data_IF_030833641968
#
_entry.id   IF_030833641968
#
_cell.length_a   1.000
_cell.length_b   1.000
_cell.length_c   1.000
_cell.angle_alpha   90.00
_cell.angle_beta   90.00
_cell.angle_gamma   90.00
#
_symmetry.space_group_name_H-M   'P 1'
#
loop_
_entity.id
_entity.type
_entity.pdbx_description
1 polymer ?
#
# COMPACT_ATOMS: atom_id res chain seq x y z
N UNK A 1 -16.51 1.69 12.32
CA UNK A 1 -16.06 1.79 11.06
C UNK A 1 -15.67 3.11 11.22
N UNK A 2 -13.88 3.24 10.69
CA UNK A 2 -13.55 5.00 10.62
C UNK A 2 -13.20 5.06 8.88
N UNK A 3 -13.81 6.05 8.74
CA UNK A 3 -13.94 6.68 7.08
C UNK A 3 -12.18 7.01 7.49
N UNK A 4 -12.17 6.68 5.85
CA UNK A 4 -11.03 7.39 4.94
C UNK A 4 -10.70 8.48 5.41
N UNK A 5 -9.71 9.16 6.72
CA UNK A 5 -8.99 10.50 6.09
C UNK A 5 -8.26 10.58 4.46
N UNK A 6 -8.75 11.31 3.74
CA UNK A 6 -7.98 11.77 2.37
C UNK A 6 -6.55 12.77 2.94
N UNK A 7 -5.75 12.32 2.41
CA UNK A 7 -4.04 12.72 2.35
C UNK A 7 -4.11 13.30 0.89
N UNK A 8 -2.58 13.97 0.46
CA UNK A 8 -2.53 14.88 -0.76
C UNK A 8 -2.06 13.47 -1.59
N UNK A 9 -0.72 12.66 -1.54
CA UNK A 9 -0.50 12.37 -2.03
C UNK A 9 -0.64 11.03 -2.41
N UNK A 10 -0.13 9.40 -3.11
CA UNK A 10 -0.28 8.08 -3.30
C UNK A 10 1.07 8.05 -3.59
N UNK A 11 1.84 6.99 -2.92
CA UNK A 11 2.99 6.81 -4.42
C UNK A 11 2.44 5.47 -5.37
N UNK A 12 2.28 5.76 -6.68
CA UNK A 12 1.74 4.47 -7.79
C UNK A 12 2.91 4.28 -8.87
N UNK A 13 3.13 3.17 -9.09
CA UNK A 13 3.79 3.40 -10.19
C UNK A 13 5.10 4.25 -10.56
N UNK A 14 6.15 4.33 -9.78
CA UNK A 14 7.24 5.03 -9.52
C UNK A 14 7.28 6.16 -9.09
N UNK A 15 5.57 7.38 -9.02
CA UNK A 15 5.53 8.49 -8.67
C UNK A 15 4.51 9.01 -7.31
N UNK A 16 4.98 9.93 -7.07
CA UNK A 16 4.04 10.24 -6.53
C UNK A 16 2.73 11.17 -7.07
N UNK A 17 1.55 10.21 -7.00
CA UNK A 17 0.17 11.21 -7.81
C UNK A 17 -0.39 11.76 -7.01
N UNK A 18 -1.47 12.85 -6.94
CA UNK A 18 -2.70 13.47 -5.90
C UNK A 18 -3.65 12.63 -5.92
N UNK A 19 -4.41 12.03 -4.60
CA UNK A 19 -4.89 11.59 -4.11
C UNK A 19 -6.51 11.06 -5.28
N UNK A 20 -7.01 11.50 -5.37
CA UNK A 20 -7.79 12.15 -6.70
C UNK A 20 -7.41 11.22 -7.73
N UNK A 21 -6.50 11.07 -8.30
CA UNK A 21 -5.92 11.12 -9.44
C UNK A 21 -5.63 9.36 -9.22
N UNK A 22 -5.22 9.07 -7.86
CA UNK A 22 -5.17 7.59 -8.07
C UNK A 22 -6.07 6.55 -7.76
N UNK A 23 -6.42 6.38 -9.19
CA UNK A 23 -7.61 5.81 -9.55
C UNK A 23 -7.41 4.97 -10.09
N UNK A 24 -8.11 3.85 -10.56
CA UNK A 24 -8.15 2.34 -11.60
C UNK A 24 -9.35 2.02 -12.35
N UNK A 25 -8.96 1.81 -13.45
CA UNK A 25 -10.41 1.37 -14.68
C UNK A 25 -11.11 0.58 -14.06
N UNK A 26 -12.39 0.40 -13.81
CA UNK A 26 -12.98 -0.80 -13.66
C UNK A 26 -13.34 -2.33 -14.56
N UNK A 27 -12.39 -2.13 -15.17
CA UNK A 27 -12.05 -3.24 -16.24
C UNK A 27 -10.85 -3.65 -15.98
N UNK A 28 -10.16 -3.11 -14.81
CA UNK A 28 -9.04 -3.62 -14.61
C UNK A 28 -8.88 -5.38 -13.74
N UNK A 29 -8.22 -5.84 -14.36
CA UNK A 29 -8.10 -7.48 -13.96
C UNK A 29 -8.52 -7.81 -13.13
N UNK A 30 -8.08 -7.45 -11.72
CA UNK A 30 -7.94 -7.70 -10.22
C UNK A 30 -9.11 -7.69 -9.89
N UNK A 31 -10.19 -6.33 -10.17
CA UNK A 31 -11.73 -6.37 -9.88
C UNK A 31 -12.59 -7.28 -10.32
N UNK A 32 -12.17 -8.31 -11.30
CA UNK A 32 -12.76 -9.52 -11.59
C UNK A 32 -12.15 -10.74 -11.17
N UNK A 33 -11.27 -10.85 -11.25
CA UNK A 33 -10.41 -12.11 -10.85
C UNK A 33 -9.62 -12.06 -9.43
N UNK A 34 -9.61 -11.08 -9.10
CA UNK A 34 -8.95 -11.23 -7.30
C UNK A 34 -7.77 -11.13 -7.56
N UNK A 35 -6.79 -10.79 -8.90
CA UNK A 35 -5.76 -11.24 -8.89
C UNK A 35 -4.46 -10.14 -8.21
N UNK A 36 -4.76 -9.54 -7.14
CA UNK A 36 -4.32 -8.78 -6.83
C UNK A 36 -3.03 -9.43 -4.90
N UNK A 37 -2.43 -8.82 -4.66
CA UNK A 37 -2.16 -9.46 -3.13
C UNK A 37 -1.83 -7.92 -2.44
N UNK A 38 -1.92 -7.75 -1.12
CA UNK A 38 -1.44 -6.83 -0.18
C UNK A 38 -0.87 -6.87 0.99
N UNK A 39 -0.24 -5.45 1.96
CA UNK A 39 0.13 -5.80 3.13
C UNK A 39 -0.53 -4.99 3.83
N UNK A 40 -0.86 -4.67 5.15
CA UNK A 40 -1.31 -4.41 6.20
C UNK A 40 0.06 -3.71 7.37
N UNK A 41 0.60 -2.55 7.08
CA UNK A 41 1.58 -1.76 8.29
C UNK A 41 1.27 -1.02 8.78
N UNK A 42 1.71 -0.43 9.85
CA UNK A 42 1.66 0.86 10.94
C UNK A 42 3.12 1.55 11.05
N UNK A 43 2.83 2.57 11.17
CA UNK A 43 3.50 3.98 11.05
C UNK A 43 3.17 4.29 12.76
N UNK A 44 3.82 4.46 13.60
CA UNK A 44 3.83 5.12 14.93
C UNK A 44 4.70 6.34 14.98
N UNK A 45 4.02 7.21 15.55
CA UNK A 45 5.09 8.50 16.68
C UNK A 45 5.64 7.67 17.51
N UNK A 46 7.12 8.30 17.74
CA UNK A 46 7.52 8.07 18.97
C UNK A 46 7.09 8.77 20.01
N UNK A 47 6.75 8.74 21.78
CA UNK A 47 6.24 9.15 22.44
C UNK A 47 6.97 10.52 23.15
N UNK A 48 8.47 10.32 22.88
CA UNK A 48 9.86 10.73 23.13
C UNK A 48 10.41 11.32 22.34
N UNK A 49 10.03 11.48 21.28
CA UNK A 49 10.71 12.43 19.93
C UNK A 49 9.81 12.68 18.91
N UNK A 50 10.74 13.84 17.94
CA UNK A 50 9.54 13.91 16.86
C UNK A 50 10.27 12.87 16.20
N UNK A 51 10.36 12.01 16.22
CA UNK A 51 10.83 10.47 15.26
C UNK A 51 9.23 9.59 14.71
N UNK A 52 9.45 8.76 13.95
CA UNK A 52 8.42 8.28 13.51
C UNK A 52 9.31 6.94 12.91
N UNK A 53 8.54 5.20 13.27
CA UNK A 53 8.53 4.38 13.05
C UNK A 53 7.87 3.22 12.12
N UNK A 54 7.98 2.75 11.44
CA UNK A 54 7.28 2.29 10.68
C UNK A 54 8.00 0.59 10.69
N UNK A 55 6.65 -0.13 11.45
CA UNK A 55 7.10 -1.46 12.22
C UNK A 55 7.11 -2.52 10.86
N UNK A 56 8.66 -2.72 11.58
CA UNK A 56 9.35 -4.54 10.57
C UNK A 56 9.19 -3.85 9.05
N UNK A 57 9.14 -2.75 8.14
CA UNK A 57 8.87 -2.10 7.29
C UNK A 57 9.56 -3.43 6.33
N UNK A 58 10.69 -3.51 6.34
CA UNK A 58 11.43 -4.52 5.53
C UNK A 58 10.82 -6.33 5.67
N UNK A 59 10.59 -6.71 6.13
CA UNK A 59 9.80 -7.74 6.74
C UNK A 59 8.19 -7.72 5.60
N UNK A 60 7.44 -6.53 5.84
CA UNK A 60 6.53 -6.76 5.10
C UNK A 60 6.61 -6.88 3.78
N UNK A 61 7.94 -5.97 3.24
CA UNK A 61 8.06 -5.61 1.72
C UNK A 61 8.60 -6.92 1.13
N UNK A 62 9.44 -7.73 1.93
CA UNK A 62 9.99 -9.25 1.68
C UNK A 62 8.52 -10.27 1.47
N UNK A 63 7.33 -10.00 2.82
CA UNK A 63 6.43 -10.71 2.40
C UNK A 63 5.22 -10.36 1.37
N UNK A 64 5.40 -9.06 1.14
CA UNK A 64 4.74 -8.67 -0.11
C UNK A 64 5.40 -9.17 -1.71
N UNK A 65 6.35 -9.49 -1.64
CA UNK A 65 7.36 -10.00 -2.72
C UNK A 65 6.93 -11.63 -2.21
N UNK A 66 6.64 -12.36 -1.84
CA UNK A 66 6.36 -13.50 -1.44
C UNK A 66 4.93 -13.92 -1.97
N UNK A 67 4.09 -12.91 -1.52
CA UNK A 67 3.11 -13.04 -1.65
C UNK A 67 2.32 -12.88 -3.49
N UNK A 68 3.09 -11.74 -4.00
CA UNK A 68 3.19 -12.04 -5.74
C UNK A 68 3.74 -12.34 -6.11
N UNK A 69 4.98 -13.43 -5.34
CA UNK A 69 5.28 -14.66 -6.73
C UNK A 69 4.79 -15.43 -6.39
N UNK A 70 3.35 -16.05 -5.17
CA UNK A 70 2.57 -17.29 -5.29
C UNK A 70 1.21 -16.80 -6.15
N UNK A 71 0.79 -15.75 -6.50
CA UNK A 71 -0.15 -15.55 -6.69
C UNK A 71 0.37 -14.93 -8.54
N UNK A 72 1.82 -15.69 -9.06
CA UNK A 72 2.46 -15.60 -10.65
C UNK A 72 1.99 -14.06 -10.99
N UNK A 73 2.23 -12.98 -10.22
CA UNK A 73 2.62 -11.66 -10.11
C UNK A 73 3.68 -10.88 -10.01
N UNK A 74 4.00 -10.71 -11.15
CA UNK A 74 6.06 -9.70 -11.15
C UNK A 74 5.85 -8.78 -10.73
N UNK A 75 6.43 -8.48 -9.49
CA UNK A 75 6.64 -7.20 -9.04
C UNK A 75 7.70 -6.26 -9.52
N UNK A 76 7.32 -5.28 -9.86
CA UNK A 76 9.06 -4.49 -10.64
C UNK A 76 10.00 -3.81 -10.08
N UNK A 77 9.49 -3.27 -8.54
CA UNK A 77 10.39 -2.90 -7.93
C UNK A 77 11.06 -3.96 -6.54
N UNK A 78 12.31 -3.57 -6.38
CA UNK A 78 12.94 -4.51 -5.14
C UNK A 78 12.18 -3.96 -3.98
N UNK A 79 12.66 -4.64 -2.74
CA UNK A 79 12.90 -4.86 -1.70
C UNK A 79 12.79 -3.07 -1.13
N UNK A 80 14.27 -2.59 -1.31
CA UNK A 80 14.78 -1.56 -0.80
C UNK A 80 13.71 -0.33 -1.55
N UNK A 81 13.88 -0.43 -2.55
CA UNK A 81 12.48 0.71 -3.55
C UNK A 81 11.08 0.67 -2.54
N UNK A 82 10.58 -0.37 -2.59
CA UNK A 82 9.30 -0.28 -1.68
C UNK A 82 9.46 0.48 -0.47
N UNK A 83 10.36 0.03 0.27
CA UNK A 83 10.84 0.70 1.29
C UNK A 83 10.76 2.04 1.72
N UNK A 84 12.08 2.42 1.06
CA UNK A 84 12.29 4.21 0.12
C UNK A 84 11.02 4.55 -0.04
N UNK A 85 10.21 4.33 -0.87
CA UNK A 85 8.67 4.70 -1.67
C UNK A 85 7.46 4.55 -0.38
N UNK A 86 7.71 3.67 0.66
CA UNK A 86 6.96 4.16 1.60
C UNK A 86 7.77 5.40 2.91
N UNK A 87 8.27 5.35 3.17
CA UNK A 87 8.87 6.15 3.37
C UNK A 87 8.89 7.39 2.92
N UNK A 88 8.79 7.69 1.82
CA UNK A 88 8.74 9.15 1.26
C UNK A 88 7.04 9.39 0.69
N UNK A 89 5.88 8.45 0.71
CA UNK A 89 5.11 9.14 1.05
C UNK A 89 4.31 8.95 2.40
N UNK A 90 5.01 8.87 3.55
CA UNK A 90 4.36 9.01 4.86
C UNK A 90 5.50 10.43 4.80
N UNK A 91 6.46 10.73 4.31
CA UNK A 91 6.91 12.24 4.67
C UNK A 91 6.26 13.12 3.64
N UNK A 92 6.41 13.02 2.42
CA UNK A 92 4.89 13.81 1.72
C UNK A 92 3.42 14.10 2.35
N UNK A 93 3.06 13.29 2.37
CA UNK A 93 1.74 13.57 3.67
C UNK A 93 2.38 14.14 5.03
N UNK A 94 3.33 14.20 5.54
CA UNK A 94 3.68 14.71 6.57
C UNK A 94 2.79 14.12 7.95
N UNK A 95 2.87 12.54 8.12
CA UNK A 95 2.04 11.61 8.66
C UNK A 95 2.67 11.29 9.94
N UNK A 96 2.43 11.69 11.61
CA UNK A 96 3.46 11.35 12.39
C UNK A 96 3.21 9.88 13.11
N UNK A 97 1.48 9.05 12.41
CA UNK A 97 1.65 7.82 12.53
C UNK A 97 0.27 7.93 11.30
N UNK A 98 0.26 6.69 10.66
CA UNK A 98 -0.51 6.45 9.94
C UNK A 98 -0.62 4.46 9.84
N UNK A 99 -1.56 4.26 9.02
CA UNK A 99 -1.94 2.89 8.32
C UNK A 99 -1.24 3.02 7.28
N UNK A 100 -1.00 2.00 6.16
CA UNK A 100 0.41 2.02 5.61
C UNK A 100 -0.99 0.48 4.40
N UNK A 101 -1.02 0.96 3.25
CA UNK A 101 -1.61 0.06 2.12
C UNK A 101 -0.73 -0.10 1.02
N UNK A 102 0.04 -0.90 1.06
CA UNK A 102 1.44 -1.29 -0.46
C UNK A 102 -0.26 -2.15 -1.22
N UNK A 103 -0.11 -2.36 -2.12
CA UNK A 103 -0.96 -3.46 -3.10
C UNK A 103 -0.46 -3.52 -4.25
N UNK A 104 -0.30 -4.36 -4.81
CA UNK A 104 -0.06 -5.14 -6.07
C UNK A 104 -0.70 -5.47 -6.84
N UNK A 105 -1.30 -5.46 -8.07
CA UNK A 105 -2.42 -5.93 -8.49
C UNK A 105 -2.53 -5.90 -10.21
N UNK A 106 -3.08 -6.70 -10.63
CA UNK A 106 -2.83 -6.92 -12.40
C UNK A 106 -3.90 -5.78 -12.68
N UNK A 107 -3.45 -4.95 -13.66
CA UNK A 107 -4.04 -3.79 -13.93
C UNK A 107 -5.01 -3.42 -15.16
N UNK A 108 -5.78 -2.75 -16.14
CA UNK A 108 -6.42 -2.22 -16.87
C UNK A 108 -5.56 -2.84 -18.16
N UNK A 109 -6.17 -3.35 -19.35
CA UNK A 109 -5.47 -3.15 -20.40
C UNK A 109 -5.85 -4.30 -21.07
N UNK A 110 -6.01 -6.04 -20.23
CA UNK A 110 -6.66 -7.32 -20.07
C UNK A 110 -7.18 -8.04 -19.47
N UNK A 111 -8.29 -8.75 -19.99
CA UNK A 111 -9.49 -9.49 -19.72
C UNK A 111 -9.43 -10.72 -20.50
N UNK A 112 -9.62 -11.90 -19.65
CA UNK A 112 -9.64 -13.03 -19.42
C UNK A 112 -9.14 -13.85 -18.19
N UNK A 113 -9.29 -15.13 -18.01
CA UNK A 113 -9.30 -15.60 -17.47
C UNK A 113 -7.74 -16.17 -17.13
N UNK A 114 -6.67 -16.35 -18.20
CA UNK A 114 -5.23 -16.22 -18.26
C UNK A 114 -5.27 -14.78 -18.14
N UNK A 115 -4.17 -14.50 -17.11
CA UNK A 115 -3.59 -12.67 -16.68
C UNK A 115 -2.42 -12.91 -17.71
N UNK A 116 -2.13 -13.34 -18.15
CA UNK A 116 -0.56 -12.88 -19.29
C UNK A 116 -0.49 -11.86 -19.78
N UNK A 117 0.19 -10.73 -19.93
CA UNK A 117 0.39 -9.53 -20.62
C UNK A 117 -0.75 -8.55 -19.63
N UNK A 118 -1.31 -8.97 -18.56
CA UNK A 118 -2.19 -7.93 -18.10
C UNK A 118 -0.46 -7.10 -17.31
N UNK A 119 -0.29 -5.59 -17.61
CA UNK A 119 0.02 -4.77 -16.58
C UNK A 119 -0.05 -4.92 -15.15
N UNK A 120 1.06 -4.85 -14.22
CA UNK A 120 1.54 -5.07 -12.89
C UNK A 120 1.03 -3.37 -12.54
N UNK A 121 0.19 -3.44 -11.47
CA UNK A 121 0.16 -2.07 -11.00
C UNK A 121 0.71 -2.25 -9.28
N UNK A 122 1.50 -0.90 -9.25
CA UNK A 122 2.22 -1.28 -7.59
C UNK A 122 1.47 0.20 -7.29
N UNK A 123 1.23 0.34 -5.79
CA UNK A 123 0.10 1.44 -5.11
C UNK A 123 0.78 1.10 -3.69
N UNK A 124 1.42 2.52 -3.12
CA UNK A 124 1.75 2.62 -1.63
C UNK A 124 0.54 3.92 -1.27
N UNK A 125 -0.52 3.60 -0.32
CA UNK A 125 -1.43 4.61 0.41
C UNK A 125 -1.40 4.25 1.62
N UNK A 126 -1.13 5.83 2.43
CA UNK A 126 -1.25 6.09 3.45
C UNK A 126 -1.92 6.65 4.20
N UNK A 127 -2.50 6.84 5.08
CA UNK A 127 -3.78 7.64 5.87
C UNK A 127 -3.69 7.76 7.32
N UNK A 128 -4.16 8.80 7.77
CA UNK A 128 -4.33 8.74 9.63
C UNK A 128 -5.05 7.75 9.88
N UNK A 129 -5.40 6.54 10.55
CA UNK A 129 -6.33 5.47 11.27
C UNK A 129 -5.75 5.43 12.56
N UNK A 130 -6.79 5.89 13.23
CA UNK A 130 -6.41 5.71 14.97
C UNK A 130 -6.71 3.80 15.01
N UNK A 131 -7.06 3.95 16.14
CA UNK A 131 -7.09 2.29 16.79
C UNK A 131 -7.77 1.44 16.13
N UNK A 132 -7.52 0.62 15.58
CA UNK A 132 -8.08 -0.63 14.30
C UNK A 132 -9.20 -1.55 14.59
N UNK A 133 -9.03 -1.49 15.97
CA UNK A 133 -10.11 -2.62 16.78
C UNK A 133 -10.95 -1.88 17.32
N UNK A 134 -10.77 -0.21 17.14
CA UNK A 134 -11.74 0.69 18.35
C UNK A 134 -11.17 1.20 19.73
N UNK A 135 -11.35 2.42 20.18
CA UNK A 135 -10.95 2.91 21.70
C UNK A 135 -11.20 1.58 22.58
N UNK A 136 -11.70 0.52 22.39
CA UNK A 136 -12.13 -0.35 23.84
C UNK A 136 -10.74 -1.54 23.51
N UNK A 137 -10.61 -1.78 22.12
CA UNK A 137 -9.19 -2.67 22.61
C UNK A 137 -7.98 -2.52 23.50
N UNK A 138 -7.44 -1.17 22.91
CA UNK A 138 -6.60 -0.51 23.69
C UNK A 138 -6.71 -0.63 25.07
N UNK A 139 -7.55 -0.95 25.68
CA UNK A 139 -8.30 -0.86 27.41
C UNK A 139 -7.91 -2.61 27.95
N UNK A 140 -7.32 -3.16 27.09
CA UNK A 140 -7.39 -4.80 27.70
C UNK A 140 -6.15 -5.34 27.19
#
# INVERSE_FOLDING_TARGET
MADITEVQYIWKNGEMVPWAEATTHVLSHSLHYGSGVFEGIRCYKDPDSDKSFVFRLQDHMERLHRSAKIASIELPYTVEELCAATVEVIRANKLPSCYIRPIVYRGYGVMGVDPSGAPTDVVIACWPWDAYLGPDALAN
#
